data_IF_936463542554
#
_entry.id   IF_936463542554
#
_cell.length_a   1.000
_cell.length_b   1.000
_cell.length_c   1.000
_cell.angle_alpha   90.00
_cell.angle_beta   90.00
_cell.angle_gamma   90.00
#
_symmetry.space_group_name_H-M   'P 1'
#
loop_
_entity.id
_entity.type
_entity.pdbx_description
1 polymer ?
#
# COMPACT_ATOMS: atom_id res chain seq x y z
N UNK A 1 61.60 21.38 -43.28
CA UNK A 1 62.43 20.46 -42.56
C UNK A 1 61.15 19.42 -41.33
N UNK A 2 60.79 18.42 -41.35
CA UNK A 2 60.75 17.68 -40.18
C UNK A 2 60.10 18.38 -38.52
N UNK A 3 58.78 17.76 -38.23
CA UNK A 3 58.02 16.01 -38.60
C UNK A 3 56.69 16.16 -37.43
N UNK A 4 55.63 15.33 -37.17
CA UNK A 4 54.80 15.30 -36.92
C UNK A 4 54.78 14.98 -34.96
N UNK A 5 54.06 15.54 -34.47
CA UNK A 5 53.82 14.71 -33.13
C UNK A 5 51.94 15.13 -32.77
N UNK A 6 51.34 13.21 -32.83
CA UNK A 6 50.17 13.39 -32.18
C UNK A 6 50.22 13.08 -31.52
N UNK A 7 49.46 13.63 -30.19
CA UNK A 7 48.86 13.44 -28.95
C UNK A 7 47.14 13.28 -28.59
N UNK A 8 46.90 11.91 -28.78
CA UNK A 8 45.93 11.35 -27.23
C UNK A 8 45.26 12.26 -26.75
N UNK A 9 43.73 12.11 -27.29
CA UNK A 9 42.35 12.13 -26.43
C UNK A 9 42.86 11.13 -25.06
N UNK A 10 42.51 11.69 -23.97
CA UNK A 10 41.77 11.05 -23.03
C UNK A 10 40.43 11.74 -22.41
N UNK A 11 39.55 10.63 -23.02
CA UNK A 11 38.15 10.77 -22.70
C UNK A 11 37.71 10.10 -21.09
N UNK A 12 38.34 11.87 -20.43
CA UNK A 12 37.16 12.17 -19.07
C UNK A 12 36.08 11.41 -18.94
N UNK A 13 35.64 10.30 -18.82
CA UNK A 13 33.87 10.18 -18.36
C UNK A 13 33.72 11.32 -17.25
N UNK A 14 33.27 12.34 -17.10
CA UNK A 14 32.54 12.90 -15.62
C UNK A 14 31.33 11.78 -15.13
N UNK A 15 31.98 10.80 -14.02
CA UNK A 15 31.38 10.54 -13.08
C UNK A 15 30.00 11.95 -12.75
N UNK A 16 29.59 11.77 -13.18
CA UNK A 16 28.21 12.59 -12.04
C UNK A 16 27.91 11.38 -10.63
N UNK A 17 29.10 11.60 -10.11
CA UNK A 17 28.05 11.04 -8.52
C UNK A 17 26.77 12.88 -8.18
N UNK A 18 25.73 12.12 -8.08
CA UNK A 18 24.83 13.16 -7.86
C UNK A 18 25.08 13.30 -6.71
N UNK A 19 25.19 14.81 -5.84
CA UNK A 19 25.16 15.31 -5.13
C UNK A 19 23.83 15.77 -4.91
N UNK A 20 23.44 15.08 -4.04
CA UNK A 20 22.03 15.42 -3.51
C UNK A 20 22.41 16.05 -2.32
N UNK A 21 22.00 17.47 -2.95
CA UNK A 21 22.13 18.37 -1.86
C UNK A 21 21.44 18.53 -0.13
N UNK A 22 22.25 18.74 0.39
CA UNK A 22 21.38 18.34 1.70
C UNK A 22 20.11 19.09 1.91
N UNK A 23 18.45 18.61 2.10
CA UNK A 23 17.18 19.15 1.80
C UNK A 23 18.10 20.51 2.88
N UNK A 24 17.42 21.11 2.73
CA UNK A 24 17.73 22.74 3.67
C UNK A 24 17.36 22.37 4.91
N UNK A 25 17.24 22.01 6.34
CA UNK A 25 16.86 21.93 7.35
C UNK A 25 16.81 23.43 7.30
N UNK A 26 15.57 23.66 8.64
CA UNK A 26 15.92 25.16 9.18
C UNK A 26 16.79 25.00 10.64
N UNK A 27 17.25 26.07 10.99
CA UNK A 27 18.12 25.57 12.31
C UNK A 27 17.19 25.41 13.31
N UNK A 28 17.40 24.65 14.39
CA UNK A 28 17.07 23.91 15.45
C UNK A 28 16.68 22.68 14.85
N UNK A 29 16.66 22.28 13.57
CA UNK A 29 16.07 21.16 13.23
C UNK A 29 17.28 19.28 14.12
N UNK A 30 16.77 19.17 14.51
CA UNK A 30 17.46 17.86 14.59
C UNK A 30 17.78 16.47 13.99
N UNK A 31 18.60 16.17 13.59
CA UNK A 31 19.91 15.36 12.86
C UNK A 31 19.35 13.90 12.57
N UNK A 32 17.47 13.97 12.39
CA UNK A 32 17.18 12.50 12.43
C UNK A 32 17.29 11.47 10.97
N UNK A 33 18.25 10.57 11.41
CA UNK A 33 18.28 9.71 10.11
C UNK A 33 16.86 8.51 10.01
N UNK A 34 16.25 8.09 9.25
CA UNK A 34 15.29 6.90 9.16
C UNK A 34 15.72 6.38 7.89
N UNK A 35 16.36 4.44 8.10
CA UNK A 35 16.62 3.60 7.38
C UNK A 35 15.77 2.37 6.82
N UNK A 36 16.34 1.87 5.97
CA UNK A 36 14.98 0.84 6.17
C UNK A 36 13.30 0.54 6.27
N UNK A 37 13.17 1.75 5.82
CA UNK A 37 11.62 1.59 6.30
C UNK A 37 10.91 0.96 5.13
N UNK A 38 10.18 -0.39 5.97
CA UNK A 38 9.44 -1.30 5.58
C UNK A 38 7.82 -0.93 5.87
N UNK A 39 7.10 -1.16 4.84
CA UNK A 39 5.62 -0.51 5.15
C UNK A 39 4.88 -1.91 5.02
N UNK A 40 4.23 -2.15 5.43
CA UNK A 40 2.96 -3.47 5.28
C UNK A 40 4.24 -4.85 4.72
N UNK A 41 5.21 -5.19 5.05
CA UNK A 41 6.38 -6.37 4.64
C UNK A 41 6.27 -6.03 3.25
N UNK A 42 6.36 -5.01 2.66
CA UNK A 42 6.50 -4.73 1.49
C UNK A 42 5.30 -5.08 0.65
N UNK A 43 4.22 -5.23 1.04
CA UNK A 43 2.58 -5.87 0.39
C UNK A 43 1.72 -4.27 0.02
N UNK A 44 1.42 -4.96 -0.79
CA UNK A 44 -0.02 -3.92 -0.90
C UNK A 44 -0.94 -3.67 0.46
N UNK A 45 -1.68 -2.35 1.17
CA UNK A 45 -1.81 -2.27 1.82
C UNK A 45 -3.54 -1.99 1.06
N UNK A 46 -4.46 -3.65 0.97
CA UNK A 46 -6.17 -3.50 0.65
C UNK A 46 -7.02 -2.89 1.82
N UNK A 47 -7.96 -2.10 1.30
CA UNK A 47 -8.79 -1.41 2.56
C UNK A 47 -9.77 -1.53 1.92
N UNK A 48 -11.04 -2.11 2.84
CA UNK A 48 -12.37 -2.17 2.34
C UNK A 48 -13.09 -0.85 2.47
N UNK A 49 -14.28 -0.96 3.18
CA UNK A 49 -15.71 -0.01 3.16
C UNK A 49 -15.53 0.56 4.89
N UNK A 50 -15.41 -0.79 5.84
CA UNK A 50 -16.07 -0.68 6.97
C UNK A 50 -14.79 -0.58 8.49
N UNK A 51 -14.24 -2.03 7.80
CA UNK A 51 -12.93 -2.46 8.58
C UNK A 51 -11.54 -1.56 8.71
N UNK A 52 -10.95 -0.91 10.03
CA UNK A 52 -9.98 -0.44 10.13
C UNK A 52 -8.75 -1.53 9.23
N UNK A 53 -8.02 -1.42 8.83
CA UNK A 53 -6.51 -2.29 8.59
C UNK A 53 -5.02 -1.81 9.38
N UNK A 54 -4.98 -2.51 10.20
CA UNK A 54 -3.87 -2.43 10.41
C UNK A 54 -2.45 -2.43 9.97
N UNK A 55 -1.54 -1.77 10.05
CA UNK A 55 -0.63 -1.55 8.56
C UNK A 55 0.72 -1.58 9.51
N UNK A 56 1.87 -2.64 9.52
CA UNK A 56 3.14 -3.15 10.75
C UNK A 56 3.68 -2.10 9.76
N UNK A 57 5.15 -1.12 10.26
CA UNK A 57 5.98 -0.39 9.88
C UNK A 57 7.62 -0.87 10.88
N UNK A 58 8.52 -0.82 9.94
CA UNK A 58 9.23 -1.37 10.83
C UNK A 58 10.66 0.05 10.12
N UNK A 59 11.78 0.51 10.71
CA UNK A 59 12.34 1.23 10.14
C UNK A 59 13.40 0.94 11.48
N UNK A 60 14.65 1.67 10.88
CA UNK A 60 16.06 1.86 11.78
C UNK A 60 16.13 3.50 11.67
N UNK A 61 15.92 4.16 13.48
CA UNK A 61 16.08 5.13 13.45
C UNK A 61 17.55 5.53 14.25
N UNK A 62 18.20 6.81 13.36
CA UNK A 62 19.39 7.22 14.18
C UNK A 62 19.40 8.62 14.48
N UNK A 63 19.30 9.02 16.24
CA UNK A 63 19.61 10.25 16.58
C UNK A 63 20.64 10.51 17.28
N UNK A 64 20.88 12.01 16.75
CA UNK A 64 22.04 12.69 18.48
C UNK A 64 21.68 11.80 19.51
N UNK A 65 22.75 11.36 19.97
CA UNK A 65 22.26 11.14 21.79
C UNK A 65 21.77 11.74 22.77
N UNK A 66 22.14 13.48 22.71
CA UNK A 66 21.24 14.47 23.33
C UNK A 66 19.88 14.75 23.73
N UNK A 67 19.32 13.87 21.96
CA UNK A 67 18.04 14.03 21.63
C UNK A 67 17.13 13.29 22.35
N UNK A 68 16.30 14.09 23.33
CA UNK A 68 15.46 12.98 24.25
C UNK A 68 13.94 13.06 23.11
N UNK A 69 13.86 12.10 23.24
CA UNK A 69 11.64 11.31 22.31
C UNK A 69 11.40 11.15 23.36
N UNK A 70 10.66 11.67 23.78
CA UNK A 70 9.37 10.54 24.79
C UNK A 70 8.63 10.52 24.84
N UNK A 71 7.88 11.11 23.48
CA UNK A 71 6.41 11.12 23.08
C UNK A 71 5.95 11.52 23.77
N UNK A 72 6.21 12.76 24.62
CA UNK A 72 5.02 13.50 25.36
C UNK A 72 5.12 15.08 24.91
N UNK A 73 6.33 15.55 24.88
CA UNK A 73 6.83 16.75 24.29
C UNK A 73 7.40 16.47 22.98
N UNK A 74 8.16 15.76 22.88
CA UNK A 74 9.14 15.30 21.50
C UNK A 74 8.34 13.83 20.64
N UNK A 75 7.53 13.68 19.52
CA UNK A 75 6.91 12.91 19.28
C UNK A 75 8.02 12.44 17.82
N UNK A 76 7.94 11.41 17.22
CA UNK A 76 9.06 10.86 16.00
C UNK A 76 7.88 9.22 15.26
N UNK A 77 8.01 9.24 14.39
CA UNK A 77 7.26 7.71 13.76
C UNK A 77 7.73 8.01 12.26
N UNK A 78 6.72 7.02 11.44
CA UNK A 78 6.84 7.02 10.41
C UNK A 78 5.14 7.39 10.05
N UNK A 79 4.59 8.30 8.84
CA UNK A 79 3.59 8.41 8.40
C UNK A 79 3.07 7.89 7.01
N UNK A 80 2.60 7.77 6.28
CA UNK A 80 2.18 7.85 4.32
C UNK A 80 1.42 8.33 4.35
N UNK A 81 2.13 9.58 3.30
CA UNK A 81 1.57 10.28 2.67
C UNK A 81 1.09 10.45 1.15
N UNK A 82 0.34 10.84 0.94
CA UNK A 82 0.10 11.35 -0.87
C UNK A 82 0.96 12.47 -1.49
N UNK A 83 1.04 12.64 -2.58
CA UNK A 83 1.74 14.11 -3.30
C UNK A 83 2.96 13.95 -2.87
N UNK A 84 3.22 15.32 -2.62
CA UNK A 84 4.52 16.41 -2.39
C UNK A 84 4.13 16.55 -0.56
N UNK A 85 5.46 16.81 0.45
CA UNK A 85 5.35 16.77 1.14
C UNK A 85 4.72 18.33 1.61
N UNK A 86 5.63 18.81 0.47
CA UNK A 86 5.32 20.75 0.32
C UNK A 86 3.96 21.13 0.05
N UNK A 87 2.73 19.77 -0.20
CA UNK A 87 1.27 19.71 -0.51
C UNK A 87 0.94 18.46 -0.56
N UNK A 88 0.51 17.69 0.90
CA UNK A 88 -0.12 16.80 1.08
C UNK A 88 -1.32 16.29 0.60
N UNK A 89 -1.53 15.46 -0.28
CA UNK A 89 -2.71 15.70 -0.63
C UNK A 89 -4.23 14.52 0.52
N UNK A 90 -3.05 13.69 1.18
CA UNK A 90 -4.05 12.88 2.29
C UNK A 90 -2.36 12.05 2.70
N UNK A 91 -2.83 11.98 4.01
CA UNK A 91 -1.72 10.98 4.97
C UNK A 91 -2.50 10.34 6.20
N UNK A 92 -1.92 9.05 6.55
CA UNK A 92 -2.08 8.48 7.28
C UNK A 92 -0.83 8.08 8.30
N UNK A 93 -1.23 8.61 9.41
CA UNK A 93 -0.17 8.49 10.67
C UNK A 93 -0.35 7.26 11.80
N UNK A 94 0.45 7.04 12.77
CA UNK A 94 0.17 5.85 13.68
C UNK A 94 -0.62 6.41 14.65
N UNK A 95 -1.44 5.83 15.22
CA UNK A 95 -2.51 6.49 16.56
C UNK A 95 -1.84 6.12 17.91
N UNK A 96 -0.65 5.29 18.02
CA UNK A 96 0.33 5.08 19.21
C UNK A 96 1.39 5.52 18.62
N UNK A 97 2.43 5.83 19.73
CA UNK A 97 3.45 6.06 19.59
C UNK A 97 4.47 4.82 19.39
N UNK A 98 5.99 4.59 17.93
CA UNK A 98 6.35 3.48 17.94
C UNK A 98 7.33 3.22 19.13
N UNK A 99 7.71 1.72 19.11
CA UNK A 99 8.63 0.72 19.96
C UNK A 99 10.03 0.73 19.44
N UNK A 100 10.41 1.51 20.30
CA UNK A 100 12.30 1.61 19.72
C UNK A 100 12.78 1.09 20.45
N UNK A 101 13.85 -0.31 20.39
CA UNK A 101 15.02 -0.36 21.04
C UNK A 101 16.50 -0.16 20.39
N UNK A 102 17.35 0.32 21.16
CA UNK A 102 18.51 0.69 21.00
C UNK A 102 19.52 -0.70 20.40
N UNK A 103 20.31 -0.33 19.22
CA UNK A 103 20.92 -1.60 18.99
C UNK A 103 22.36 -1.39 18.77
N UNK A 104 22.97 0.35 18.62
CA UNK A 104 24.26 0.97 18.94
C UNK A 104 23.72 2.12 19.68
N UNK A 105 25.14 2.48 20.06
CA UNK A 105 25.49 3.96 20.81
C UNK A 105 27.11 4.25 20.39
N UNK A 106 27.01 5.68 19.78
CA UNK A 106 27.91 6.15 19.68
C UNK A 106 28.23 7.47 20.54
N UNK A 107 29.20 7.67 20.52
CA UNK A 107 29.70 9.41 21.41
C UNK A 107 28.65 10.20 21.29
N UNK A 108 28.27 10.10 19.87
CA UNK A 108 27.26 11.49 19.44
C UNK A 108 25.90 10.99 18.99
N UNK A 109 25.44 9.55 18.74
CA UNK A 109 24.36 8.90 18.51
C UNK A 109 23.82 7.96 18.77
N UNK A 110 23.00 7.65 18.62
CA UNK A 110 21.52 6.43 19.04
C UNK A 110 21.03 5.82 18.19
N UNK A 111 20.94 4.41 17.43
CA UNK A 111 20.86 3.76 16.66
C UNK A 111 19.41 3.02 17.01
N UNK A 112 18.62 2.87 16.32
CA UNK A 112 17.27 1.87 17.20
C UNK A 112 16.76 1.52 16.16
N UNK A 113 16.26 0.29 16.02
CA UNK A 113 15.37 -0.80 15.71
C UNK A 113 13.98 -0.32 16.23
N UNK A 114 12.75 0.40 15.16
CA UNK A 114 11.66 0.53 15.57
C UNK A 114 10.65 0.25 15.01
N UNK A 115 9.31 -0.30 15.67
CA UNK A 115 7.82 -0.79 14.74
C UNK A 115 6.83 0.40 15.59
N UNK A 116 5.55 0.28 14.47
CA UNK A 116 4.41 0.72 14.84
C UNK A 116 3.58 0.23 13.74
N UNK A 117 2.20 1.08 13.95
CA UNK A 117 1.15 0.65 13.00
C UNK A 117 0.39 1.76 12.77
N UNK A 118 0.55 1.67 11.44
CA UNK A 118 -0.82 2.87 10.92
C UNK A 118 -1.85 1.84 10.81
N UNK A 119 -2.82 2.93 11.21
CA UNK A 119 -4.62 2.22 11.19
C UNK A 119 -5.18 2.98 9.54
N UNK A 120 -5.58 2.21 8.97
CA UNK A 120 -6.21 2.82 7.43
C UNK A 120 -7.76 2.46 7.89
N UNK A 121 -8.42 3.37 8.15
CA UNK A 121 -10.06 3.65 8.66
C UNK A 121 -10.40 4.15 7.47
N UNK A 122 -11.51 3.21 6.89
CA UNK A 122 -12.13 3.39 5.25
C UNK A 122 -12.77 5.03 4.99
N UNK A 123 -13.81 5.08 6.00
CA UNK A 123 -14.79 6.28 6.47
C UNK A 123 -14.05 7.40 6.77
N UNK A 124 -12.77 7.18 7.60
CA UNK A 124 -12.26 8.26 8.34
C UNK A 124 -11.02 9.05 7.49
N UNK A 125 -10.17 7.89 6.51
CA UNK A 125 -8.95 8.81 6.17
C UNK A 125 -9.05 9.16 4.59
N UNK A 126 -9.85 7.71 4.06
CA UNK A 126 -9.56 7.33 3.01
C UNK A 126 -11.26 7.75 2.07
N UNK A 127 -11.09 9.41 1.28
CA UNK A 127 -12.06 9.68 1.13
C UNK A 127 -12.29 9.75 -1.09
N UNK A 128 -11.06 9.38 -1.25
CA UNK A 128 -11.43 9.67 -2.39
C UNK A 128 -10.86 8.63 -3.73
N UNK A 129 -11.10 8.88 -5.02
CA UNK A 129 -10.69 7.71 -6.07
C UNK A 129 -9.26 7.61 -6.22
N UNK A 130 -8.75 8.68 -5.79
CA UNK A 130 -7.27 9.01 -5.77
C UNK A 130 -6.46 8.60 -4.86
N UNK A 131 -7.01 8.03 -3.41
CA UNK A 131 -6.47 7.42 -2.20
C UNK A 131 -6.16 6.10 -2.54
N UNK A 132 -6.79 5.49 -3.78
CA UNK A 132 -6.10 4.23 -4.22
C UNK A 132 -4.92 4.44 -5.14
N UNK A 133 -3.83 4.02 -4.46
CA UNK A 133 -2.50 4.11 -5.77
C UNK A 133 -1.00 4.22 -4.93
N UNK A 134 -0.71 4.50 -5.24
CA UNK A 134 1.09 5.15 -4.74
C UNK A 134 0.97 6.25 -3.64
N UNK A 135 1.73 5.81 -2.44
CA UNK A 135 1.82 6.19 -1.12
C UNK A 135 3.07 6.08 -1.25
N UNK A 136 3.62 7.17 -0.60
CA UNK A 136 5.12 7.23 0.32
C UNK A 136 5.53 7.45 1.57
N UNK A 137 6.17 6.95 2.41
CA UNK A 137 6.56 7.08 4.03
C UNK A 137 7.31 8.36 4.02
N UNK A 138 7.15 8.64 5.66
CA UNK A 138 8.34 9.92 5.37
C UNK A 138 8.27 9.35 7.07
N UNK A 139 9.57 9.75 7.12
CA UNK A 139 9.61 10.35 8.66
C UNK A 139 9.29 11.48 9.43
N UNK A 140 9.02 11.47 10.51
CA UNK A 140 8.29 12.71 11.11
C UNK A 140 9.01 12.57 12.80
N UNK A 141 9.42 13.63 12.67
CA UNK A 141 9.62 14.46 14.18
C UNK A 141 9.05 16.05 14.59
N UNK A 142 8.10 15.59 15.49
CA UNK A 142 7.27 17.32 15.96
C UNK A 142 8.15 17.40 17.57
N UNK A 143 8.42 18.41 17.81
CA UNK A 143 7.95 19.27 19.17
C UNK A 143 6.98 19.88 19.30
N UNK A 144 6.11 19.72 20.48
CA UNK A 144 5.24 20.47 21.23
C UNK A 144 5.69 20.75 22.58
N UNK A 145 5.80 22.39 22.98
CA UNK A 145 5.49 23.00 23.99
C UNK A 145 4.15 23.51 24.15
N UNK A 146 4.13 24.31 25.59
CA UNK A 146 3.44 25.10 25.70
C UNK A 146 2.97 25.62 27.05
N UNK A 147 2.13 26.45 27.29
CA UNK A 147 1.60 27.08 28.67
C UNK A 147 -0.17 27.79 28.49
N UNK A 148 -0.31 26.86 29.81
CA UNK A 148 -2.03 27.64 29.49
C UNK A 148 -2.64 27.71 30.94
N UNK A 149 -3.06 28.91 31.12
CA UNK A 149 -4.34 29.38 32.31
C UNK A 149 -5.34 29.59 31.50
N UNK A 150 -6.24 30.03 32.67
CA UNK A 150 -7.73 30.40 31.86
C UNK A 150 -7.54 31.64 31.33
N UNK A 151 -6.13 32.62 31.31
CA UNK A 151 -6.10 33.96 30.88
C UNK A 151 -5.29 34.42 29.90
N UNK A 152 -4.17 32.81 29.93
CA UNK A 152 -3.00 32.72 29.01
C UNK A 152 -2.94 31.99 27.91
N UNK A 153 -2.71 31.17 26.68
CA UNK A 153 -2.20 30.31 25.91
C UNK A 153 -1.19 30.77 25.33
N UNK A 154 -0.19 29.71 25.30
CA UNK A 154 0.56 29.79 24.41
C UNK A 154 1.05 28.32 24.01
N UNK A 155 1.36 28.16 22.66
CA UNK A 155 1.62 26.66 22.19
C UNK A 155 2.99 27.24 21.19
N UNK A 156 3.80 26.32 21.10
CA UNK A 156 4.90 25.74 20.15
C UNK A 156 4.78 24.81 19.63
N UNK A 157 4.70 24.20 18.23
CA UNK A 157 4.68 23.20 17.44
C UNK A 157 5.13 23.08 16.50
N UNK A 158 6.67 22.27 16.39
CA UNK A 158 7.51 22.82 15.39
C UNK A 158 7.88 20.81 14.63
N UNK A 159 7.48 20.74 13.44
CA UNK A 159 7.05 19.74 12.47
C UNK A 159 8.40 19.56 11.51
N UNK A 160 9.07 18.29 11.36
CA UNK A 160 10.14 18.44 10.57
C UNK A 160 10.08 16.62 9.69
N UNK A 161 9.81 16.64 8.55
CA UNK A 161 9.51 15.33 7.77
C UNK A 161 10.52 15.40 6.91
N UNK A 162 11.04 13.63 6.59
CA UNK A 162 11.79 13.13 5.97
C UNK A 162 11.26 11.95 4.79
N UNK A 163 10.70 12.84 3.53
CA UNK A 163 9.81 11.79 2.67
C UNK A 163 11.04 10.92 1.84
N UNK A 164 10.13 10.10 0.95
CA UNK A 164 10.10 9.25 0.10
C UNK A 164 11.23 8.18 0.83
N UNK A 165 10.95 7.48 1.43
CA UNK A 165 11.77 6.74 2.30
C UNK A 165 11.27 5.58 2.07
N UNK A 166 10.15 4.90 2.02
CA UNK A 166 9.46 4.40 0.86
C UNK A 166 8.23 4.53 -0.11
N UNK A 167 7.87 3.41 -0.73
CA UNK A 167 6.53 3.40 -1.59
C UNK A 167 5.84 2.24 -1.42
N UNK A 168 4.14 2.02 -1.23
CA UNK A 168 3.48 1.52 -0.85
C UNK A 168 2.21 1.87 -1.82
N UNK A 169 1.60 0.39 -2.47
CA UNK A 169 0.44 0.59 -2.90
C UNK A 169 -0.74 0.20 -1.83
N UNK A 170 -2.20 1.72 -2.22
CA UNK A 170 -3.12 1.30 -1.12
C UNK A 170 -3.71 1.00 -2.44
N UNK A 171 -4.89 -0.15 -2.10
CA UNK A 171 -5.60 -0.75 -2.66
C UNK A 171 -7.38 -0.55 -2.50
N UNK A 172 -8.63 -0.40 -3.14
CA UNK A 172 -9.07 -0.87 -2.99
C UNK A 172 -9.66 -2.38 -2.50
N UNK A 173 -10.55 -3.06 -1.42
CA UNK A 173 -10.60 -4.65 -1.65
C UNK A 173 -12.02 -5.08 -2.65
N UNK A 174 -11.53 -6.26 -3.46
CA UNK A 174 -12.33 -6.76 -4.41
C UNK A 174 -13.50 -7.49 -3.42
N UNK A 175 -14.75 -7.89 -4.22
CA UNK A 175 -15.53 -8.47 -3.57
C UNK A 175 -15.91 -9.76 -4.99
N UNK A 176 -15.88 -10.64 -5.24
CA UNK A 176 -16.26 -11.67 -6.36
C UNK A 176 -16.70 -12.66 -5.94
N UNK A 177 -18.05 -12.94 -6.83
CA UNK A 177 -19.11 -14.10 -6.19
C UNK A 177 -19.00 -15.27 -7.52
N UNK A 178 -19.48 -16.20 -7.36
CA UNK A 178 -19.67 -17.18 -8.71
C UNK A 178 -20.91 -18.00 -8.17
N UNK A 179 -21.75 -18.59 -9.47
CA UNK A 179 -22.77 -19.22 -9.32
C UNK A 179 -22.62 -19.95 -10.82
N UNK A 180 -22.35 -21.54 -10.37
CA UNK A 180 -23.32 -21.92 -12.05
C UNK A 180 -24.49 -22.62 -11.72
N UNK A 181 -24.85 -22.85 -12.70
CA UNK A 181 -26.45 -23.56 -12.81
C UNK A 181 -27.01 -24.04 -15.09
N UNK A 182 -27.63 -25.01 -14.92
CA UNK A 182 -28.77 -25.76 -13.85
C UNK A 182 -27.96 -26.69 -12.69
N UNK A 183 -28.16 -27.32 -12.28
CA UNK A 183 -27.45 -27.96 -11.04
C UNK A 183 -28.27 -29.19 -10.36
N UNK A 184 -28.43 -30.54 -10.65
CA UNK A 184 -27.54 -30.65 -11.53
C UNK A 184 -28.01 -31.16 -13.05
N UNK A 185 -26.83 -30.72 -13.73
CA UNK A 185 -26.54 -30.68 -14.72
C UNK A 185 -26.64 -32.01 -15.86
N UNK A 186 -27.47 -32.55 -16.91
CA UNK A 186 -26.89 -33.47 -17.80
C UNK A 186 -25.06 -33.50 -18.66
N UNK A 187 -24.24 -34.54 -18.57
CA UNK A 187 -23.10 -33.94 -19.41
C UNK A 187 -23.34 -33.61 -21.04
N UNK A 188 -22.44 -33.13 -20.99
CA UNK A 188 -22.60 -32.35 -22.37
C UNK A 188 -23.28 -30.92 -22.55
N UNK A 189 -24.42 -31.00 -21.78
CA UNK A 189 -25.15 -29.86 -21.89
C UNK A 189 -24.23 -28.62 -21.34
N UNK A 190 -25.10 -27.23 -21.66
CA UNK A 190 -24.48 -26.10 -21.14
C UNK A 190 -25.06 -25.57 -19.96
N UNK A 191 -23.60 -25.33 -19.19
CA UNK A 191 -23.93 -24.90 -18.13
C UNK A 191 -23.54 -23.13 -17.49
N UNK A 192 -24.42 -22.48 -17.73
CA UNK A 192 -23.97 -21.02 -17.39
C UNK A 192 -23.93 -21.07 -16.05
N UNK A 193 -22.06 -20.31 -15.62
CA UNK A 193 -21.98 -19.47 -14.69
C UNK A 193 -21.91 -18.23 -14.51
N UNK A 194 -22.65 -17.42 -13.53
CA UNK A 194 -22.59 -16.02 -13.43
C UNK A 194 -21.99 -15.60 -11.74
N UNK A 195 -22.15 -14.55 -11.74
CA UNK A 195 -21.08 -13.62 -10.66
C UNK A 195 -21.38 -12.40 -10.70
N UNK A 196 -20.04 -11.73 -9.72
CA UNK A 196 -20.30 -10.21 -9.75
C UNK A 196 -18.46 -9.97 -9.18
N UNK A 197 -18.03 -8.80 -9.74
CA UNK A 197 -17.26 -8.31 -9.46
C UNK A 197 -17.48 -7.22 -8.70
N UNK A 198 -17.22 -6.55 -7.86
CA UNK A 198 -17.15 -5.58 -6.98
C UNK A 198 -16.17 -5.30 -6.09
N UNK A 199 -16.15 -3.28 -6.34
CA UNK A 199 -14.63 -2.90 -4.98
C UNK A 199 -15.25 -2.31 -4.39
N UNK A 200 -14.43 -1.59 -3.14
CA UNK A 200 -14.94 -0.40 -2.21
C UNK A 200 -14.61 0.44 -2.88
N UNK A 201 -15.85 1.44 -2.66
CA UNK A 201 -16.13 2.83 -2.83
C UNK A 201 -16.33 3.70 -1.44
N UNK A 202 -15.30 4.29 -1.13
CA UNK A 202 -14.76 5.01 0.11
C UNK A 202 -16.14 5.97 0.36
N UNK A 203 -16.04 6.79 -0.92
CA UNK A 203 -16.94 8.26 -0.72
C UNK A 203 -18.35 7.68 -0.50
N UNK A 204 -18.71 6.23 -0.69
CA UNK A 204 -20.14 5.99 -0.22
C UNK A 204 -20.14 4.98 0.41
N UNK A 205 -19.01 4.57 1.09
CA UNK A 205 -19.24 3.58 2.41
C UNK A 205 -19.52 2.03 2.06
N UNK A 206 -19.55 1.33 0.21
CA UNK A 206 -20.38 0.41 -0.35
C UNK A 206 -19.40 -0.28 -1.47
N UNK A 207 -20.19 -1.56 -1.58
CA UNK A 207 -18.73 -2.23 -3.04
C UNK A 207 -20.13 -1.95 -3.78
N UNK A 208 -18.99 -1.38 -5.47
CA UNK A 208 -20.03 -0.75 -6.08
C UNK A 208 -19.00 -1.73 -7.67
N UNK A 209 -20.28 -1.89 -8.42
CA UNK A 209 -19.89 -2.64 -9.74
C UNK A 209 -18.25 -2.52 -10.62
N UNK A 210 -17.62 -3.57 -10.36
CA UNK A 210 -16.34 -2.95 -11.31
C UNK A 210 -16.12 -3.19 -12.61
N UNK A 211 -16.83 -2.84 -13.77
CA UNK A 211 -17.10 -2.88 -14.86
C UNK A 211 -14.88 -2.99 -15.62
N UNK A 212 -15.70 -3.97 -17.13
CA UNK A 212 -14.57 -3.33 -17.88
C UNK A 212 -13.09 -4.34 -17.62
N UNK A 213 -12.86 -5.15 -16.42
CA UNK A 213 -11.96 -5.78 -16.04
C UNK A 213 -12.13 -7.39 -16.45
N UNK A 214 -10.42 -8.02 -16.85
CA UNK A 214 -10.29 -9.23 -17.06
C UNK A 214 -10.53 -10.06 -15.54
N UNK A 215 -11.69 -11.03 -15.45
CA UNK A 215 -11.64 -11.92 -14.74
C UNK A 215 -11.79 -13.43 -15.11
N UNK A 216 -10.88 -14.57 -14.83
CA UNK A 216 -10.51 -15.84 -14.91
C UNK A 216 -11.97 -17.14 -14.43
N UNK A 217 -12.27 -17.56 -15.05
CA UNK A 217 -13.17 -18.64 -14.78
C UNK A 217 -12.01 -20.08 -14.46
N UNK A 218 -12.02 -20.68 -13.59
CA UNK A 218 -11.30 -21.75 -13.12
C UNK A 218 -12.51 -22.91 -12.84
N UNK A 219 -11.77 -23.90 -13.13
CA UNK A 219 -12.84 -25.39 -12.52
C UNK A 219 -11.42 -26.55 -12.25
N UNK A 220 -12.20 -26.90 -11.35
CA UNK A 220 -11.25 -28.35 -10.74
C UNK A 220 -12.40 -29.35 -11.06
N UNK A 221 -11.73 -30.85 -11.33
CA UNK A 221 -13.25 -31.69 -11.47
C UNK A 221 -12.91 -32.39 -9.48
N UNK A 222 -13.58 -32.94 -9.19
CA UNK A 222 -14.00 -33.80 -7.99
C UNK A 222 -12.66 -34.36 -7.72
N UNK A 223 -11.38 -34.46 -6.99
CA UNK A 223 -10.06 -34.62 -6.25
C UNK A 223 -8.92 -33.99 -6.92
N UNK A 224 -9.19 -33.38 -8.06
CA UNK A 224 -8.22 -32.67 -8.88
C UNK A 224 -7.93 -31.18 -8.59
N UNK A 225 -7.20 -30.58 -9.34
CA UNK A 225 -7.20 -28.70 -9.14
C UNK A 225 -7.25 -27.92 -10.16
N UNK A 226 -7.34 -27.06 -9.73
CA UNK A 226 -7.82 -25.70 -10.66
C UNK A 226 -7.23 -25.34 -12.15
N UNK A 227 -8.14 -25.88 -13.03
CA UNK A 227 -7.18 -25.15 -14.72
C UNK A 227 -8.10 -23.81 -14.98
N UNK A 228 -7.68 -22.85 -15.47
CA UNK A 228 -8.52 -22.27 -16.54
C UNK A 228 -9.09 -22.46 -16.96
N UNK A 229 -10.27 -22.32 -17.69
CA UNK A 229 -11.07 -22.47 -18.13
C UNK A 229 -11.97 -21.16 -19.72
N UNK A 230 -11.85 -20.22 -18.72
CA UNK A 230 -12.41 -19.23 -19.71
C UNK A 230 -11.54 -17.89 -19.06
N UNK A 231 -11.50 -16.77 -19.75
CA UNK A 231 -11.60 -15.54 -19.69
C UNK A 231 -12.81 -14.71 -20.23
N UNK A 232 -13.47 -13.69 -19.20
CA UNK A 232 -14.36 -12.81 -19.13
C UNK A 232 -14.14 -11.41 -19.19
N UNK A 233 -14.68 -10.83 -18.89
CA UNK A 233 -14.57 -9.29 -19.02
C UNK A 233 -15.84 -8.83 -18.16
N UNK A 234 -15.57 -8.27 -17.50
CA UNK A 234 -16.95 -7.56 -16.35
C UNK A 234 -17.64 -6.51 -17.05
N UNK A 235 -19.15 -6.80 -17.00
CA UNK A 235 -20.01 -5.87 -17.67
C UNK A 235 -20.66 -5.33 -16.65
N UNK A 236 -22.02 -4.46 -16.74
CA UNK A 236 -22.66 -3.44 -16.19
C UNK A 236 -22.83 -4.00 -14.50
N UNK A 237 -22.55 -2.84 -13.69
CA UNK A 237 -22.70 -2.98 -12.26
C UNK A 237 -21.44 -4.31 -12.25
N UNK A 238 -20.57 -4.38 -12.98
CA UNK A 238 -19.66 -5.79 -12.11
C UNK A 238 -20.11 -7.07 -12.75
N UNK A 239 -21.46 -7.26 -14.15
CA UNK A 239 -21.48 -8.74 -13.91
C UNK A 239 -20.53 -9.55 -14.37
N UNK A 240 -20.86 -10.61 -14.35
CA UNK A 240 -20.23 -11.33 -15.12
C UNK A 240 -21.00 -12.98 -15.37
N UNK A 241 -20.59 -13.40 -16.54
CA UNK A 241 -21.58 -14.78 -17.30
C UNK A 241 -20.55 -15.19 -18.16
N UNK A 242 -20.87 -16.27 -18.33
CA UNK A 242 -20.22 -17.25 -19.18
C UNK A 242 -21.27 -18.58 -19.51
N UNK A 243 -20.96 -19.18 -20.55
CA UNK A 243 -21.58 -21.03 -20.47
C UNK A 243 -20.29 -21.88 -20.87
N UNK A 244 -20.17 -23.06 -20.14
CA UNK A 244 -19.26 -23.84 -20.23
C UNK A 244 -19.98 -25.19 -20.94
N UNK A 245 -19.22 -25.95 -21.20
CA UNK A 245 -20.17 -27.39 -21.52
C UNK A 245 -20.02 -27.98 -19.91
N UNK A 246 -20.49 -28.74 -19.45
CA UNK A 246 -20.81 -29.82 -18.15
C UNK A 246 -19.65 -31.57 -19.17
N UNK A 247 -18.97 -31.53 -18.60
CA UNK A 247 -17.89 -32.44 -18.89
C UNK A 247 -17.65 -33.67 -17.33
N UNK A 248 -17.54 -33.27 -16.12
CA UNK A 248 -17.70 -34.09 -15.08
C UNK A 248 -18.25 -32.66 -13.64
N UNK A 249 -18.23 -33.64 -12.77
CA UNK A 249 -18.58 -32.99 -11.19
C UNK A 249 -17.55 -32.25 -10.61
N UNK A 250 -17.62 -30.93 -10.18
CA UNK A 250 -16.47 -30.41 -9.61
C UNK A 250 -16.81 -29.04 -9.16
N UNK A 251 -15.50 -28.39 -8.96
CA UNK A 251 -16.11 -27.00 -8.67
C UNK A 251 -15.27 -25.58 -9.50
N UNK A 252 -15.98 -24.83 -9.63
CA UNK A 252 -16.17 -23.69 -10.77
C UNK A 252 -15.73 -22.29 -9.72
N UNK A 253 -15.12 -21.22 -10.04
CA UNK A 253 -14.70 -20.12 -9.58
C UNK A 253 -13.93 -19.19 -10.19
N UNK A 254 -14.26 -17.82 -9.38
CA UNK A 254 -13.80 -16.77 -10.39
C UNK A 254 -12.49 -16.21 -10.36
N UNK A 255 -11.38 -15.83 -10.47
CA UNK A 255 -9.91 -15.18 -10.25
C UNK A 255 -10.20 -13.79 -10.64
N UNK A 256 -10.00 -12.81 -9.70
CA UNK A 256 -9.63 -11.94 -10.36
C UNK A 256 -8.24 -11.53 -9.85
N UNK A 257 -7.44 -10.97 -10.40
CA UNK A 257 -5.70 -10.49 -10.52
C UNK A 257 -5.59 -9.07 -10.03
N UNK A 258 -6.34 -8.36 -9.85
CA UNK A 258 -6.20 -7.40 -8.82
C UNK A 258 -5.79 -6.10 -10.44
N UNK A 259 -5.94 -4.63 -9.80
CA UNK A 259 -4.95 -3.75 -10.31
C UNK A 259 -4.15 -3.04 -9.57
N UNK A 260 -3.43 -1.78 -10.72
CA UNK A 260 -2.74 -1.30 -9.68
C UNK A 260 -3.74 -0.76 -8.31
N UNK A 261 -4.89 -0.20 -8.62
CA UNK A 261 -5.80 0.07 -7.27
C UNK A 261 -6.51 -0.38 -6.96
N UNK A 262 -7.00 -2.09 -7.38
CA UNK A 262 -7.96 -2.75 -6.20
C UNK A 262 -6.82 -4.00 -6.30
N UNK A 263 -6.91 -4.85 -5.00
CA UNK A 263 -6.48 -6.03 -4.84
C UNK A 263 -6.99 -7.06 -5.63
N UNK A 264 -6.27 -7.86 -5.55
CA UNK A 264 -6.87 -9.26 -6.22
C UNK A 264 -7.89 -9.99 -5.30
N UNK A 265 -8.55 -10.76 -6.07
CA UNK A 265 -9.62 -11.38 -5.55
C UNK A 265 -9.93 -12.62 -5.98
N UNK A 266 -10.01 -14.34 -5.41
CA UNK A 266 -10.77 -15.35 -5.82
C UNK A 266 -12.05 -15.63 -5.73
N UNK A 267 -13.14 -15.78 -5.78
CA UNK A 267 -14.67 -16.34 -5.13
C UNK A 267 -14.61 -17.61 -4.70
N UNK A 268 -15.54 -17.80 -3.70
CA UNK A 268 -15.80 -18.80 -3.11
C UNK A 268 -16.24 -19.62 -4.24
N UNK A 269 -15.63 -20.95 -3.96
CA UNK A 269 -16.06 -21.98 -5.53
C UNK A 269 -17.54 -22.68 -5.04
N UNK A 270 -18.17 -22.84 -6.54
CA UNK A 270 -19.33 -23.51 -6.37
C UNK A 270 -19.32 -25.05 -7.25
N UNK A 271 -19.50 -25.72 -6.60
CA UNK A 271 -20.17 -27.36 -6.88
C UNK A 271 -20.94 -27.40 -7.56
N UNK A 272 -20.91 -28.07 -9.21
CA UNK A 272 -21.52 -28.39 -9.79
C UNK A 272 -21.56 -30.16 -10.08
N UNK A 273 -23.05 -30.53 -10.19
CA UNK A 273 -22.76 -31.92 -9.88
C UNK A 273 -23.28 -32.73 -11.43
N UNK A 274 -22.61 -33.11 -12.23
CA UNK A 274 -22.88 -33.94 -13.38
C UNK A 274 -23.38 -34.72 -13.52
N UNK A 275 -24.82 -35.29 -14.12
CA UNK A 275 -25.39 -36.32 -13.97
C UNK A 275 -25.26 -37.13 -15.96
#
# INVERSE_FOLDING_TARGET
MRKLAIGTALSGALALAGLAAPAASAAGTPDLTFTGVTVNKGKPIVVGTTKAVNVPVSYTLTRPKDLVIDQEKTAQGVLLYRGTLKSPDNELGPRKAPVCAPTATTETTVTEDCTETITAVPDQELYEAADAGTWKAAGVYAHSDGSASDDYLHSEYDLTMWGNLASVQIKRAARLTVNAAPEPVVKGRTLTVKGKLTRATWATGTYTGYKGQKVVLQFKADGGAYANVRTITSGTGGALSTTVKAGKSGTYRFVFAGTATTGAKTSAGDHVTVK
#
